data_IF_444205709485
#
_entry.id   IF_444205709485
#
_cell.length_a   1.000
_cell.length_b   1.000
_cell.length_c   1.000
_cell.angle_alpha   90.00
_cell.angle_beta   90.00
_cell.angle_gamma   90.00
#
_symmetry.space_group_name_H-M   'P 1'
#
loop_
_entity.id
_entity.type
_entity.pdbx_description
1 polymer ?
#
# COMPACT_ATOMS: atom_id res chain seq x y z
N UNK A 1 0.14 -4.36 -32.64
CA UNK A 1 1.02 -3.60 -31.84
C UNK A 1 1.35 -2.37 -32.32
N UNK A 2 2.43 -2.19 -33.18
CA UNK A 2 2.42 -0.65 -34.39
C UNK A 2 1.28 0.51 -33.35
N UNK A 3 0.57 0.47 -33.41
CA UNK A 3 -0.41 1.88 -33.69
C UNK A 3 -0.47 2.41 -32.23
N UNK A 4 -0.49 1.38 -31.22
CA UNK A 4 -0.38 1.51 -29.76
C UNK A 4 0.43 2.22 -29.18
N UNK A 5 2.33 1.81 -29.37
CA UNK A 5 3.50 2.33 -29.46
C UNK A 5 3.73 3.57 -30.03
N UNK A 6 3.42 4.11 -31.35
CA UNK A 6 2.95 5.27 -31.86
C UNK A 6 1.85 6.34 -31.11
N UNK A 7 0.99 6.14 -30.47
CA UNK A 7 0.15 6.86 -29.76
C UNK A 7 0.40 6.75 -28.41
N UNK A 8 1.26 5.94 -27.71
CA UNK A 8 2.16 6.38 -27.00
C UNK A 8 3.48 7.45 -26.64
N UNK A 9 4.15 6.88 -27.51
CA UNK A 9 5.04 7.88 -27.91
C UNK A 9 4.77 9.69 -27.91
N UNK A 10 3.70 9.56 -28.77
CA UNK A 10 2.54 11.00 -28.77
C UNK A 10 1.82 11.80 -27.45
N UNK A 11 1.41 10.62 -27.14
CA UNK A 11 1.08 11.04 -25.55
C UNK A 11 2.20 11.30 -24.27
N UNK A 12 3.27 10.79 -24.13
CA UNK A 12 4.17 10.73 -23.57
C UNK A 12 4.78 12.46 -23.60
N UNK A 13 4.71 12.31 -24.76
CA UNK A 13 5.05 14.22 -24.75
C UNK A 13 4.40 15.18 -24.24
N UNK A 14 3.07 15.24 -24.11
CA UNK A 14 1.83 15.35 -23.75
C UNK A 14 2.01 15.56 -22.21
N UNK A 15 2.33 14.66 -21.36
CA UNK A 15 2.34 14.31 -20.49
C UNK A 15 3.65 14.31 -19.42
N UNK A 16 4.15 15.59 -19.44
CA UNK A 16 5.49 15.57 -18.94
C UNK A 16 5.06 15.47 -17.25
N UNK A 17 4.88 15.06 -16.29
CA UNK A 17 4.08 14.67 -15.44
C UNK A 17 3.61 15.99 -14.76
N UNK A 18 2.67 16.04 -13.24
CA UNK A 18 1.51 16.96 -12.81
C UNK A 18 2.53 17.87 -12.36
N UNK A 19 2.18 19.30 -12.64
CA UNK A 19 2.58 20.55 -12.52
C UNK A 19 3.29 20.70 -10.74
N UNK A 20 2.53 20.24 -9.97
CA UNK A 20 2.07 20.49 -8.12
C UNK A 20 2.04 18.76 -7.94
N UNK A 21 2.79 18.63 -7.15
CA UNK A 21 3.34 17.08 -6.32
C UNK A 21 2.78 17.23 -4.87
N UNK A 22 2.36 18.21 -4.50
CA UNK A 22 2.24 18.40 -2.73
C UNK A 22 1.54 17.63 -2.42
N UNK A 23 0.67 17.27 -2.83
CA UNK A 23 -0.45 15.67 -2.31
C UNK A 23 0.04 14.47 -2.56
N UNK A 24 0.88 14.20 -3.39
CA UNK A 24 1.24 13.14 -4.36
C UNK A 24 2.87 12.65 -4.07
N UNK A 25 3.84 13.64 -3.22
CA UNK A 25 5.22 13.35 -3.18
C UNK A 25 5.36 12.60 -2.19
N UNK A 26 4.23 12.01 -1.14
CA UNK A 26 4.40 10.80 -0.18
C UNK A 26 3.90 9.72 -0.62
N UNK A 27 3.34 8.87 -2.53
CA UNK A 27 3.07 8.14 -2.10
C UNK A 27 3.50 6.99 -2.28
N UNK A 28 4.97 7.70 -3.14
CA UNK A 28 5.90 6.26 -2.58
C UNK A 28 6.54 6.08 -1.22
N UNK A 29 5.98 7.13 -0.46
CA UNK A 29 6.67 6.26 0.98
C UNK A 29 5.38 6.27 1.56
N UNK A 30 4.00 6.67 1.24
CA UNK A 30 2.97 5.63 2.21
C UNK A 30 2.82 4.42 1.61
N UNK A 31 3.17 3.98 -0.16
CA UNK A 31 2.09 2.96 -0.41
C UNK A 31 3.51 2.13 -0.76
N UNK A 32 4.85 2.37 -1.03
CA UNK A 32 5.71 1.52 -1.24
C UNK A 32 6.35 0.65 -0.26
N UNK A 33 7.52 0.17 -0.82
CA UNK A 33 8.49 -0.60 0.46
C UNK A 33 9.08 0.32 1.56
N UNK A 34 8.69 1.45 1.52
CA UNK A 34 9.40 2.27 3.08
C UNK A 34 7.75 3.05 3.35
N UNK A 35 6.94 2.43 3.23
CA UNK A 35 5.56 2.15 4.18
C UNK A 35 6.00 2.34 5.60
N UNK A 36 5.34 3.24 6.60
CA UNK A 36 5.63 2.73 7.79
C UNK A 36 4.60 2.05 8.03
N UNK A 37 5.24 1.10 9.47
CA UNK A 37 4.80 -0.29 9.35
C UNK A 37 5.72 -1.21 8.78
N UNK A 38 5.91 -2.51 9.86
CA UNK A 38 6.32 -3.74 9.41
C UNK A 38 5.56 -4.77 8.29
N UNK A 39 6.10 -4.52 7.62
CA UNK A 39 5.05 -5.88 6.66
C UNK A 39 5.78 -7.54 6.78
N UNK A 40 4.61 -8.24 5.79
CA UNK A 40 5.53 -9.40 5.77
C UNK A 40 7.17 -9.80 5.33
N UNK A 41 7.21 -9.16 4.48
CA UNK A 41 8.39 -8.49 3.64
C UNK A 41 9.75 -8.30 4.54
N UNK A 42 9.16 -7.32 5.73
CA UNK A 42 10.18 -7.09 6.46
C UNK A 42 10.55 -7.73 7.80
N UNK A 43 9.51 -8.32 9.01
CA UNK A 43 9.84 -9.45 9.34
C UNK A 43 8.21 -10.33 8.87
N UNK A 44 8.58 -11.33 9.06
CA UNK A 44 7.23 -12.51 8.55
C UNK A 44 7.06 -13.30 9.69
N UNK A 45 7.66 -13.28 10.92
CA UNK A 45 7.51 -13.87 12.10
C UNK A 45 6.71 -13.19 12.99
N UNK A 46 7.43 -11.63 13.11
CA UNK A 46 6.51 -10.62 13.95
C UNK A 46 4.93 -10.56 13.36
N UNK A 47 5.55 -10.04 11.89
CA UNK A 47 3.79 -10.40 11.20
C UNK A 47 2.74 -11.41 11.97
N UNK A 48 3.00 -12.62 11.43
CA UNK A 48 2.04 -13.49 11.42
C UNK A 48 1.68 -13.58 12.82
N UNK A 49 2.79 -13.61 13.93
CA UNK A 49 1.97 -13.51 15.34
C UNK A 49 1.37 -12.23 15.34
N UNK A 50 1.71 -11.13 15.03
CA UNK A 50 0.46 -10.24 15.91
C UNK A 50 -0.78 -10.45 15.13
N UNK A 51 -0.90 -11.01 13.33
CA UNK A 51 -2.18 -11.33 13.00
C UNK A 51 -2.89 -12.10 13.94
N UNK A 52 -1.99 -12.86 14.30
CA UNK A 52 -2.51 -14.25 15.06
C UNK A 52 -3.57 -13.39 16.10
N UNK A 53 -2.84 -13.13 17.39
CA UNK A 53 -3.16 -12.40 18.60
C UNK A 53 -4.30 -11.33 18.25
N UNK A 54 -4.33 -10.34 17.35
CA UNK A 54 -5.20 -9.77 16.36
C UNK A 54 -6.81 -10.30 16.22
N UNK A 55 -6.45 -11.57 15.94
CA UNK A 55 -7.61 -12.44 15.41
C UNK A 55 -8.35 -13.26 16.65
N UNK A 56 -7.47 -13.88 17.70
CA UNK A 56 -7.48 -14.39 18.53
C UNK A 56 -8.36 -13.45 19.53
N UNK A 57 -7.76 -12.05 19.82
CA UNK A 57 -8.39 -11.05 20.02
C UNK A 57 -10.11 -10.22 19.68
N UNK A 58 -9.95 -10.22 18.65
CA UNK A 58 -11.43 -9.43 17.71
C UNK A 58 -12.18 -10.48 17.32
N UNK A 59 -12.08 -11.76 17.37
CA UNK A 59 -13.08 -12.91 17.21
C UNK A 59 -14.06 -12.86 15.48
N UNK A 60 -13.00 -12.21 14.63
CA UNK A 60 -13.70 -11.93 13.08
C UNK A 60 -14.88 -12.99 12.63
N UNK A 61 -16.14 -12.60 12.56
CA UNK A 61 -17.22 -13.50 12.23
C UNK A 61 -17.08 -13.40 10.47
N UNK A 62 -17.00 -11.84 10.39
CA UNK A 62 -16.82 -11.42 8.86
C UNK A 62 -16.36 -11.14 7.82
N UNK A 63 -16.07 -11.42 6.26
CA UNK A 63 -14.82 -11.31 5.48
C UNK A 63 -14.37 -9.61 6.04
N UNK A 64 -15.67 -8.46 6.29
CA UNK A 64 -15.14 -7.45 6.84
C UNK A 64 -14.02 -7.36 7.55
N UNK A 65 -13.85 -7.95 8.71
CA UNK A 65 -13.24 -8.48 9.84
C UNK A 65 -12.12 -8.97 9.70
N UNK A 66 -11.89 -9.65 8.80
CA UNK A 66 -11.00 -10.42 8.77
C UNK A 66 -9.78 -9.22 7.71
N UNK A 67 -10.54 -8.43 7.09
CA UNK A 67 -9.72 -7.46 6.38
C UNK A 67 -9.14 -6.80 6.91
N UNK A 68 -10.16 -5.95 7.88
CA UNK A 68 -9.63 -4.89 8.68
C UNK A 68 -8.23 -5.76 9.88
N UNK A 69 -8.81 -6.79 10.57
CA UNK A 69 -7.71 -7.38 10.73
C UNK A 69 -6.44 -7.24 9.74
N UNK A 70 -6.32 -7.57 9.46
CA UNK A 70 -4.82 -7.96 8.15
C UNK A 70 -4.67 -6.81 7.56
N UNK A 71 -5.08 -5.70 7.13
CA UNK A 71 -4.96 -4.06 7.14
C UNK A 71 -4.24 -3.14 8.39
N UNK A 72 -5.31 -4.01 9.84
CA UNK A 72 -4.67 -3.03 11.05
C UNK A 72 -2.73 -2.86 11.07
N UNK A 73 -2.32 -3.95 11.07
CA UNK A 73 -0.91 -3.72 10.83
C UNK A 73 -0.35 -2.94 9.93
N UNK A 74 -0.75 -2.58 8.83
CA UNK A 74 -0.11 -1.63 7.49
C UNK A 74 -0.44 -0.61 8.15
N UNK A 75 -1.10 -0.18 8.59
CA UNK A 75 -2.26 1.40 9.29
C UNK A 75 -1.20 1.97 10.45
N UNK A 76 -1.09 1.21 11.03
CA UNK A 76 -0.32 1.21 12.43
C UNK A 76 0.78 2.07 12.58
N UNK A 77 1.88 2.20 11.59
CA UNK A 77 2.32 2.90 11.08
C UNK A 77 2.54 4.96 10.34
N UNK A 78 1.04 4.81 10.04
CA UNK A 78 0.39 6.29 9.56
C UNK A 78 0.20 6.90 10.47
N UNK A 79 0.16 6.82 11.96
CA UNK A 79 -0.16 7.75 13.21
C UNK A 79 1.05 8.60 13.72
N UNK A 80 1.70 8.90 13.07
CA UNK A 80 3.16 10.12 12.99
C UNK A 80 3.29 11.35 11.84
#
# INVERSE_FOLDING_TARGET
>A
MANRISANRRNAKKSTGPKNTRSTRFNATKHGLLASGVTELDDAEGYRATLHDLTQEKHPVGALEGFLIESAWTSQGCAA
#
